data_IF_198842780669
#
_entry.id   IF_198842780669
#
_cell.length_a   1.000
_cell.length_b   1.000
_cell.length_c   1.000
_cell.angle_alpha   90.00
_cell.angle_beta   90.00
_cell.angle_gamma   90.00
#
_symmetry.space_group_name_H-M   'P 1'
#
loop_
_entity.id
_entity.type
_entity.pdbx_description
1 polymer ?
#
# COMPACT_ATOMS: atom_id res chain seq x y z
N UNK A 1 1.33 -3.17 -5.36
CA UNK A 1 0.47 -2.42 -6.08
C UNK A 1 -0.64 -1.90 -4.34
N UNK A 2 -1.27 -0.48 -4.91
CA UNK A 2 -1.72 -0.25 -3.19
C UNK A 2 -3.16 0.24 -4.28
N UNK A 3 -4.25 -0.71 -3.84
CA UNK A 3 -5.42 -0.32 -4.21
C UNK A 3 -6.33 -0.44 -3.11
N UNK A 4 -8.14 -0.39 -3.43
CA UNK A 4 -9.13 -0.26 -2.04
C UNK A 4 -9.53 -1.20 -2.80
N UNK A 5 -9.85 -2.36 -1.18
CA UNK A 5 -10.96 -3.36 -0.94
C UNK A 5 -12.06 -3.44 -0.75
N UNK A 6 -13.35 -2.01 -0.91
CA UNK A 6 -14.28 -1.96 -0.62
C UNK A 6 -15.15 -2.15 -1.74
N UNK A 7 -16.02 -2.71 -1.82
CA UNK A 7 -17.11 -2.86 -3.17
C UNK A 7 -17.23 -1.67 -4.05
N UNK A 8 -16.24 -0.89 -4.59
CA UNK A 8 -16.23 0.35 -5.13
C UNK A 8 -16.42 -0.53 -6.71
N UNK A 9 -17.07 0.48 -7.59
CA UNK A 9 -17.03 -0.23 -8.91
C UNK A 9 -15.67 0.59 -9.12
N UNK A 10 -14.83 -0.15 -10.83
CA UNK A 10 -13.65 0.46 -11.21
C UNK A 10 -14.22 2.13 -11.52
N UNK A 11 -15.31 2.35 -12.23
CA UNK A 11 -15.15 4.15 -12.25
C UNK A 11 -15.04 4.95 -10.72
N UNK A 12 -15.62 4.05 -10.00
CA UNK A 12 -15.35 4.56 -8.37
C UNK A 12 -13.75 4.55 -8.05
N UNK A 13 -13.45 3.49 -8.17
CA UNK A 13 -12.08 3.45 -7.69
C UNK A 13 -11.10 4.52 -8.41
N UNK A 14 -11.76 4.83 -9.70
CA UNK A 14 -10.77 5.56 -10.51
C UNK A 14 -10.94 7.32 -10.36
N UNK A 15 -12.28 7.53 -10.00
CA UNK A 15 -12.80 8.99 -9.13
C UNK A 15 -12.17 9.08 -8.23
N UNK A 16 -12.37 8.29 -6.91
CA UNK A 16 -11.58 8.02 -5.65
C UNK A 16 -9.79 8.45 -5.80
N UNK A 17 -9.28 8.10 -6.81
CA UNK A 17 -7.68 8.23 -7.28
C UNK A 17 -7.48 9.28 -8.12
N UNK A 18 -8.42 10.04 -8.85
CA UNK A 18 -8.31 11.81 -9.91
C UNK A 18 -8.38 12.25 -8.36
N UNK A 19 -9.42 12.25 -7.07
CA UNK A 19 -9.79 13.23 -6.37
C UNK A 19 -8.33 13.29 -5.65
N UNK A 20 -7.75 12.05 -5.22
CA UNK A 20 -6.41 12.38 -4.31
C UNK A 20 -5.30 13.20 -5.26
N UNK A 21 -5.23 12.91 -6.73
CA UNK A 21 -3.96 12.97 -7.28
C UNK A 21 -4.24 14.70 -7.68
N UNK A 22 -5.32 15.12 -8.14
CA UNK A 22 -5.79 16.68 -7.88
C UNK A 22 -5.29 17.29 -6.84
N UNK A 23 -5.46 16.92 -5.91
CA UNK A 23 -4.95 17.84 -4.90
C UNK A 23 -3.51 17.66 -4.40
N UNK A 24 -2.87 16.97 -4.96
CA UNK A 24 -1.06 16.96 -4.83
C UNK A 24 -0.38 18.16 -5.78
N UNK A 25 0.48 18.71 -4.75
CA UNK A 25 1.12 19.62 -4.99
C UNK A 25 2.00 19.91 -6.39
N UNK A 26 2.13 18.53 -6.88
CA UNK A 26 3.17 18.00 -8.13
C UNK A 26 2.08 16.57 -8.94
N UNK A 27 2.22 16.95 -10.42
CA UNK A 27 1.18 16.06 -11.10
C UNK A 27 2.49 14.55 -10.87
N UNK A 28 3.72 15.09 -10.46
CA UNK A 28 4.69 13.64 -10.05
C UNK A 28 4.67 13.15 -9.28
N UNK A 29 3.75 13.36 -7.95
CA UNK A 29 3.18 13.09 -7.08
C UNK A 29 2.90 11.40 -7.23
N UNK A 30 3.66 10.36 -6.55
CA UNK A 30 2.78 9.17 -6.51
C UNK A 30 2.32 8.33 -5.69
N UNK A 31 1.79 7.49 -5.53
CA UNK A 31 1.07 6.79 -4.52
C UNK A 31 1.90 5.76 -3.53
N UNK A 32 2.47 5.28 -4.56
CA UNK A 32 3.50 4.01 -4.44
C UNK A 32 5.26 4.45 -5.30
N UNK A 33 6.13 4.62 -3.74
CA UNK A 33 7.24 4.94 -3.86
C UNK A 33 8.01 3.76 -3.64
N UNK A 34 9.14 3.58 -4.37
CA UNK A 34 10.55 2.40 -3.99
C UNK A 34 11.42 3.06 -3.02
N UNK A 35 11.99 2.96 -2.00
CA UNK A 35 13.24 3.11 -1.75
C UNK A 35 14.31 1.99 -2.16
N UNK A 36 15.04 2.39 -3.34
CA UNK A 36 15.91 1.48 -4.27
C UNK A 36 16.92 1.53 -3.46
N UNK A 37 17.71 2.62 -2.70
CA UNK A 37 18.62 2.21 -1.57
C UNK A 37 18.59 1.08 -1.06
N UNK A 38 17.32 0.85 -0.25
CA UNK A 38 16.98 0.15 0.89
C UNK A 38 16.23 -1.12 0.34
N UNK A 39 16.19 -1.31 -0.76
CA UNK A 39 15.66 -2.53 -1.80
C UNK A 39 17.21 -3.50 -2.25
N UNK A 40 16.79 -4.71 -2.33
CA UNK A 40 17.77 -5.67 -2.63
C UNK A 40 17.37 -6.91 -3.42
N UNK A 41 18.14 -8.10 -4.18
CA UNK A 41 17.78 -9.13 -4.92
C UNK A 41 16.71 -9.05 -6.10
N UNK A 42 16.31 -8.02 -6.07
CA UNK A 42 15.87 -7.90 -7.88
C UNK A 42 16.67 -8.34 -9.34
N UNK A 43 16.25 -8.31 -10.15
CA UNK A 43 16.95 -8.40 -11.33
C UNK A 43 16.35 -7.36 -12.49
N UNK A 44 17.03 -6.70 -12.94
CA UNK A 44 16.88 -5.50 -13.58
C UNK A 44 16.54 -4.28 -12.43
N UNK A 45 15.85 -3.02 -13.71
CA UNK A 45 15.30 -2.19 -12.57
C UNK A 45 14.00 -2.60 -12.21
N UNK A 46 13.34 -1.58 -11.30
CA UNK A 46 12.22 -1.45 -10.70
C UNK A 46 11.39 -0.94 -12.10
N UNK A 47 10.49 -0.82 -12.43
CA UNK A 47 9.57 -0.44 -13.61
C UNK A 47 7.91 -0.08 -12.59
N UNK A 48 8.22 1.35 -13.11
CA UNK A 48 6.88 2.44 -12.33
C UNK A 48 5.52 2.27 -13.33
N UNK A 49 4.88 0.82 -13.11
CA UNK A 49 3.91 0.73 -14.37
C UNK A 49 2.21 1.52 -14.29
N UNK A 50 2.27 2.12 -12.89
CA UNK A 50 1.14 3.01 -12.74
C UNK A 50 1.51 4.04 -11.46
N UNK A 51 0.89 5.11 -10.91
CA UNK A 51 0.98 5.85 -9.65
C UNK A 51 0.87 4.91 -8.78
N UNK A 52 0.17 4.00 -8.42
CA UNK A 52 0.09 3.05 -7.41
C UNK A 52 0.75 1.73 -7.29
N UNK A 53 1.21 1.62 -8.73
CA UNK A 53 1.78 -0.02 -9.13
C UNK A 53 3.60 0.21 -9.46
N UNK A 54 3.95 -0.59 -9.23
CA UNK A 54 5.12 -1.14 -9.31
C UNK A 54 5.70 -2.68 -10.01
N UNK A 55 6.60 -2.95 -10.77
CA UNK A 55 6.47 -4.51 -11.08
C UNK A 55 8.72 -4.25 -10.89
N UNK A 56 9.17 -5.09 -10.79
CA UNK A 56 10.16 -5.96 -10.55
C UNK A 56 10.25 -7.34 -10.82
N UNK A 57 11.18 -7.86 -11.53
CA UNK A 57 11.79 -9.26 -11.45
C UNK A 57 12.43 -9.84 -10.39
N UNK A 58 12.66 -10.68 -9.68
CA UNK A 58 13.40 -11.93 -8.84
C UNK A 58 13.62 -12.76 -9.65
N UNK A 59 14.98 -13.67 -8.91
CA UNK A 59 14.83 -15.27 -9.53
C UNK A 59 14.90 -15.92 -8.47
N UNK A 60 13.80 -16.77 -7.82
CA UNK A 60 13.97 -18.07 -6.71
C UNK A 60 14.90 -18.71 -6.84
N UNK A 61 15.32 -19.20 -8.00
CA UNK A 61 16.59 -20.25 -7.37
C UNK A 61 17.98 -19.34 -7.76
N UNK A 62 18.58 -18.38 -7.58
CA UNK A 62 19.55 -17.80 -7.67
C UNK A 62 19.81 -16.78 -5.93
N UNK A 63 18.66 -16.77 -6.53
CA UNK A 63 18.26 -15.56 -4.39
C UNK A 63 17.40 -15.75 -3.94
N UNK A 64 18.00 -16.23 -2.25
CA UNK A 64 17.07 -16.75 -1.51
C UNK A 64 15.87 -15.73 -1.06
N UNK A 65 15.97 -14.47 -1.17
CA UNK A 65 14.75 -13.88 -0.55
C UNK A 65 14.92 -12.09 -1.60
N UNK A 66 13.83 -11.79 -1.97
CA UNK A 66 14.29 -10.33 -2.62
C UNK A 66 13.38 -9.19 -1.16
N UNK A 67 13.88 -8.03 -1.07
CA UNK A 67 13.73 -7.10 -0.17
C UNK A 67 13.27 -5.92 -1.26
N UNK A 68 12.14 -5.60 -1.03
CA UNK A 68 11.03 -4.48 -1.75
C UNK A 68 11.27 -3.57 -0.06
N UNK A 69 11.60 -1.89 -0.12
CA UNK A 69 11.34 -1.16 0.62
C UNK A 69 10.42 -0.14 0.09
N UNK A 70 9.18 0.05 0.69
CA UNK A 70 8.33 0.94 -0.15
C UNK A 70 7.44 2.13 0.99
N UNK A 71 7.82 3.21 0.30
CA UNK A 71 6.80 4.03 0.96
C UNK A 71 5.17 4.20 -0.04
N UNK A 72 4.32 4.65 1.09
CA UNK A 72 2.63 4.87 0.35
C UNK A 72 2.39 6.25 0.45
N UNK A 73 1.95 7.11 0.12
CA UNK A 73 1.91 8.41 -0.03
C UNK A 73 0.60 9.16 0.19
N UNK A 74 -0.42 8.47 0.10
CA UNK A 74 -1.79 8.75 0.53
C UNK A 74 -2.67 8.15 1.96
N UNK A 75 -2.43 8.98 2.62
CA UNK A 75 -3.20 8.77 4.13
C UNK A 75 -4.25 8.00 3.70
N UNK A 76 -4.84 7.31 4.76
CA UNK A 76 -6.63 6.55 4.86
C UNK A 76 -7.31 7.40 4.69
N UNK A 77 -7.44 9.33 5.06
CA UNK A 77 -8.71 10.06 4.91
C UNK A 77 -7.87 11.21 4.15
N UNK A 78 -7.43 10.82 2.94
CA UNK A 78 -7.22 11.93 1.48
C UNK A 78 -7.90 12.19 0.92
N UNK A 79 -9.24 10.88 0.66
CA UNK A 79 -10.39 10.99 -0.44
C UNK A 79 -11.55 11.39 0.16
N UNK A 80 -11.47 12.29 0.80
CA UNK A 80 -12.77 13.09 1.34
C UNK A 80 -12.33 14.62 1.65
N UNK A 81 -13.51 15.52 1.43
CA UNK A 81 -13.26 16.76 1.90
C UNK A 81 -13.29 17.25 3.55
N UNK A 82 -14.45 16.03 3.91
CA UNK A 82 -14.55 16.12 5.00
C UNK A 82 -13.57 15.86 6.45
N UNK A 83 -13.64 16.77 7.03
CA UNK A 83 -12.45 16.53 8.25
C UNK A 83 -13.69 15.56 9.33
N UNK A 84 -12.22 15.09 9.93
CA UNK A 84 -12.97 13.63 10.96
C UNK A 84 -13.74 12.67 10.15
N UNK A 85 -13.37 12.32 8.81
CA UNK A 85 -13.99 11.40 8.36
C UNK A 85 -13.57 9.79 8.58
N UNK A 86 -13.65 8.59 8.96
CA UNK A 86 -13.30 7.92 8.98
C UNK A 86 -11.96 7.48 7.13
N UNK A 87 -11.06 6.93 7.86
CA UNK A 87 -10.23 6.57 6.63
C UNK A 87 -10.55 5.38 6.04
N UNK A 88 -10.50 5.82 4.68
CA UNK A 88 -10.80 4.49 3.62
C UNK A 88 -9.89 3.49 3.92
N UNK A 89 -10.33 1.88 4.12
CA UNK A 89 -9.47 0.97 4.23
C UNK A 89 -8.41 0.86 2.66
N UNK A 90 -7.47 0.65 2.91
CA UNK A 90 -6.50 0.50 2.07
C UNK A 90 -5.70 -1.21 2.06
N UNK A 91 -5.06 -1.57 0.78
CA UNK A 91 -4.60 -2.88 0.65
C UNK A 91 -2.97 -2.63 -0.38
N UNK A 92 -2.31 -3.30 0.48
CA UNK A 92 -0.60 -3.21 -0.36
C UNK A 92 -1.31 -4.74 -1.38
N UNK A 93 -1.17 -5.03 -2.37
CA UNK A 93 -1.45 -6.48 -3.11
C UNK A 93 -0.12 -6.39 -3.37
N UNK A 94 0.49 -7.70 -3.64
CA UNK A 94 1.28 -8.09 -4.79
C UNK A 94 0.58 -9.54 -5.51
N UNK A 95 0.82 -9.24 -6.75
CA UNK A 95 0.57 -10.13 -7.60
C UNK A 95 1.77 -10.87 -8.35
N UNK A 96 1.90 -12.10 -8.42
CA UNK A 96 3.33 -12.99 -8.71
C UNK A 96 3.06 -13.80 -10.08
N UNK A 97 3.68 -13.46 -11.25
CA UNK A 97 3.58 -13.98 -12.27
C UNK A 97 5.06 -14.60 -12.84
N UNK A 98 4.84 -15.80 -13.72
CA UNK A 98 5.73 -16.43 -13.77
C UNK A 98 6.15 -15.63 -15.62
N UNK A 99 7.21 -15.88 -15.95
CA UNK A 99 7.73 -14.88 -16.81
C UNK A 99 7.30 -16.52 -17.87
N UNK A 100 7.55 -17.50 -18.04
CA UNK A 100 6.84 -18.62 -18.52
C UNK A 100 6.00 -18.67 -19.20
N UNK A 101 4.87 -18.42 -18.39
CA UNK A 101 3.88 -18.49 -18.40
C UNK A 101 3.04 -17.07 -19.28
N UNK A 102 2.20 -17.65 -20.43
CA UNK A 102 1.92 -16.50 -21.41
C UNK A 102 0.31 -16.16 -20.48
N UNK A 103 -0.39 -16.07 -19.06
CA UNK A 103 -1.18 -15.70 -18.44
C UNK A 103 -1.20 -14.24 -18.28
N UNK A 104 -2.06 -13.75 -18.71
CA UNK A 104 -2.27 -12.11 -18.03
C UNK A 104 -2.66 -12.39 -16.72
N UNK A 105 -2.76 -13.22 -16.00
CA UNK A 105 -3.73 -14.02 -14.36
C UNK A 105 -2.18 -14.33 -13.82
N UNK A 106 -1.86 -13.88 -12.49
CA UNK A 106 -1.08 -14.09 -11.46
C UNK A 106 -1.11 -15.62 -10.85
N UNK A 107 -0.11 -16.25 -10.81
CA UNK A 107 -0.28 -18.02 -10.41
C UNK A 107 -0.40 -17.75 -8.84
N UNK A 108 0.15 -16.44 -8.58
CA UNK A 108 0.22 -16.37 -6.54
C UNK A 108 -0.84 -14.78 -6.42
N UNK A 109 -1.03 -14.52 -5.33
CA UNK A 109 -1.81 -13.22 -5.01
C UNK A 109 -1.99 -12.92 -3.30
N UNK A 110 -0.63 -12.25 -3.24
CA UNK A 110 -1.05 -11.93 -1.39
C UNK A 110 -1.60 -10.43 -1.73
N UNK A 111 -2.00 -10.15 -0.09
CA UNK A 111 -2.68 -8.44 0.23
C UNK A 111 -2.65 -8.68 1.56
N UNK A 112 -2.30 -7.10 2.22
CA UNK A 112 -2.24 -6.66 3.57
C UNK A 112 -2.91 -5.65 3.46
N UNK A 113 -3.57 -5.61 4.97
CA UNK A 113 -4.67 -4.33 5.00
C UNK A 113 -3.57 -3.50 6.09
N UNK A 114 -3.97 -2.11 5.42
CA UNK A 114 -3.25 -1.01 5.85
C UNK A 114 -4.22 0.02 5.90
N UNK A 115 -3.40 0.99 7.05
CA UNK A 115 -4.02 2.56 7.19
C UNK A 115 -2.75 3.37 7.28
N UNK A 116 -2.50 4.26 6.95
CA UNK A 116 -1.50 5.18 6.54
C UNK A 116 -2.14 6.25 6.97
N UNK A 117 -0.70 6.59 7.97
CA UNK A 117 -1.27 8.31 9.24
C UNK A 117 -0.35 9.06 8.64
N UNK A 118 -0.68 10.40 9.13
CA UNK A 118 0.45 11.60 9.03
C UNK A 118 1.36 11.18 9.90
N UNK A 119 2.38 11.79 10.29
CA UNK A 119 3.48 11.95 11.29
C UNK A 119 3.92 10.47 11.81
N UNK A 120 3.85 10.96 13.01
CA UNK A 120 3.92 9.37 14.06
C UNK A 120 2.06 9.09 14.17
N UNK A 121 1.32 8.98 13.73
CA UNK A 121 -0.03 8.51 13.62
C UNK A 121 -0.04 7.34 13.78
N UNK A 122 0.51 6.40 13.28
CA UNK A 122 0.54 5.04 13.73
C UNK A 122 1.01 4.76 14.67
N UNK A 123 2.30 5.47 15.13
CA UNK A 123 2.73 5.15 16.82
C UNK A 123 1.88 5.25 17.72
N UNK A 124 1.28 6.71 17.52
CA UNK A 124 0.19 6.99 18.44
C UNK A 124 -1.00 6.19 18.54
N UNK A 125 -1.82 5.51 17.09
CA UNK A 125 -2.41 4.78 17.20
C UNK A 125 -2.08 3.43 17.85
N UNK A 126 -0.82 2.41 17.72
CA UNK A 126 -0.34 1.83 18.47
C UNK A 126 -0.54 1.73 20.00
N UNK A 127 0.03 2.86 20.17
CA UNK A 127 -0.14 3.13 22.39
C UNK A 127 -1.36 3.16 22.44
N UNK A 128 -1.89 4.42 21.54
CA UNK A 128 -3.37 4.40 22.52
C UNK A 128 -3.90 2.99 22.19
N UNK A 129 -3.95 2.01 21.47
CA UNK A 129 -4.68 0.70 21.52
C UNK A 129 -4.16 -0.29 23.01
N UNK A 130 -2.66 -0.04 23.02
CA UNK A 130 -1.97 -0.99 23.89
C UNK A 130 -2.76 -0.68 25.37
N UNK A 131 -2.57 1.05 25.60
CA UNK A 131 -3.13 1.64 26.96
C UNK A 131 -4.65 1.33 27.06
N UNK A 132 -5.76 0.51 25.86
CA UNK A 132 -7.03 0.59 26.11
C UNK A 132 -6.82 -1.19 26.32
N UNK A 133 -5.85 -1.61 25.51
CA UNK A 133 -5.89 -3.24 25.79
C UNK A 133 -5.70 -3.56 27.64
N UNK A 134 -4.73 -2.66 28.08
CA UNK A 134 -4.14 -3.21 29.79
C UNK A 134 -5.38 -2.47 30.55
N UNK A 135 -6.13 -1.39 30.42
CA UNK A 135 -7.52 -1.13 30.58
C UNK A 135 -8.38 -2.08 31.04
N UNK A 136 -8.76 -3.03 29.60
CA UNK A 136 -9.69 -3.67 29.97
C UNK A 136 -8.84 -5.70 30.70
N UNK A 137 -7.95 -5.39 30.67
CA UNK A 137 -6.73 -6.64 31.54
C UNK A 137 -7.46 -6.55 32.86
N UNK A 138 -7.33 -4.59 33.36
CA UNK A 138 -7.33 -4.53 34.87
C UNK A 138 -8.36 -4.34 35.29
N UNK A 139 -9.81 -4.16 34.19
CA UNK A 139 -11.54 -4.33 35.14
C UNK A 139 -11.63 -5.61 34.17
N UNK A 140 -11.33 -6.61 33.98
CA UNK A 140 -11.58 -7.76 33.62
C UNK A 140 -11.70 -9.06 34.55
N UNK A 141 -11.10 -8.23 35.92
CA UNK A 141 -11.63 -9.37 37.05
C UNK A 141 -12.82 -8.65 37.51
#
# INVERSE_FOLDING_TARGET
MIVFREDKTYEEEIKTWQFWHSRQHSVKQRILEIDAKNSSGMIGQIEEIAHNAVQFYWNPTEQSSVKISIAVQCLSTDFSNQKGVKGLPLHIQIDTYDENDNTDVPFHRGYCQIKVFCDKGAERKLRDEDKRAQKRKLTGN
#
